data_IF_037814432996
#
_entry.id   IF_037814432996
#
_cell.length_a   1.000
_cell.length_b   1.000
_cell.length_c   1.000
_cell.angle_alpha   90.00
_cell.angle_beta   90.00
_cell.angle_gamma   90.00
#
_symmetry.space_group_name_H-M   'P 1'
#
loop_
_entity.id
_entity.type
_entity.pdbx_description
1 polymer ?
#
# COMPACT_ATOMS: atom_id res chain seq x y z
N UNK A 1 -0.12 -9.68 0.94
CA UNK A 1 -1.46 -9.60 1.43
C UNK A 1 -2.18 -8.93 1.05
N UNK A 2 -3.46 -8.56 0.54
CA UNK A 2 -4.48 -7.01 -0.47
C UNK A 2 -5.06 -7.00 0.82
N UNK A 3 -5.00 -5.61 1.41
CA UNK A 3 -5.24 -4.44 2.30
C UNK A 3 -7.25 -4.58 1.32
N UNK A 4 -7.84 -4.38 2.15
CA UNK A 4 -9.28 -4.39 1.47
C UNK A 4 -9.55 -2.96 0.87
N UNK A 5 -10.58 -3.24 -0.41
CA UNK A 5 -10.49 -2.00 -1.22
C UNK A 5 -10.31 -0.58 -0.75
N UNK A 6 -11.87 -0.66 0.30
CA UNK A 6 -12.26 0.55 1.04
C UNK A 6 -11.04 1.44 1.67
N UNK A 7 -10.47 0.92 2.68
CA UNK A 7 -9.17 1.08 3.56
C UNK A 7 -7.89 1.32 2.20
N UNK A 8 -8.00 0.73 1.39
CA UNK A 8 -6.72 1.23 0.49
C UNK A 8 -7.04 2.57 -0.30
N UNK A 9 -7.89 2.65 -0.83
CA UNK A 9 -8.84 3.56 -1.26
C UNK A 9 -8.72 5.32 0.04
N UNK A 10 -8.95 4.94 0.89
CA UNK A 10 -8.26 5.41 2.11
C UNK A 10 -7.00 6.43 2.42
N UNK A 11 -6.38 5.11 2.32
CA UNK A 11 -4.87 5.55 2.10
C UNK A 11 -4.55 6.47 1.51
N UNK A 12 -4.62 6.18 -0.24
CA UNK A 12 -4.41 7.26 -1.44
C UNK A 12 -4.90 7.97 -1.73
N UNK A 13 -6.21 8.43 -1.00
CA UNK A 13 -6.95 9.52 -0.99
C UNK A 13 -6.29 10.25 0.52
N UNK A 14 -5.81 10.24 1.60
CA UNK A 14 -5.23 10.71 2.00
C UNK A 14 -4.04 11.47 1.99
N UNK A 15 -3.23 10.03 1.40
CA UNK A 15 -1.84 10.50 1.18
C UNK A 15 -1.48 11.51 0.23
N UNK A 16 -2.64 11.50 -0.85
CA UNK A 16 -2.64 12.15 -2.32
C UNK A 16 -3.19 14.04 -1.19
N UNK A 17 -4.24 14.12 -0.72
CA UNK A 17 -4.62 15.47 0.01
C UNK A 17 -3.28 15.85 0.73
N UNK A 18 -2.72 15.20 1.68
CA UNK A 18 -1.49 15.39 2.52
C UNK A 18 -0.31 16.17 1.62
N UNK A 19 -0.13 15.10 0.16
CA UNK A 19 0.97 15.23 -0.36
C UNK A 19 0.62 16.85 -1.39
N UNK A 20 -0.60 16.89 -1.86
CA UNK A 20 -1.26 18.16 -2.75
C UNK A 20 -1.11 19.21 -2.17
N UNK A 21 -1.29 19.26 -0.67
CA UNK A 21 -1.69 20.30 0.34
C UNK A 21 -0.45 21.25 0.71
N UNK A 22 0.88 19.98 1.26
CA UNK A 22 1.85 20.57 1.15
C UNK A 22 2.80 21.17 0.24
N UNK A 23 2.60 20.31 -0.97
CA UNK A 23 3.11 20.68 -2.47
C UNK A 23 2.71 22.35 -2.75
N UNK A 24 1.25 22.31 -2.85
CA UNK A 24 0.62 23.32 -3.15
C UNK A 24 0.79 24.96 -2.38
N UNK A 25 1.08 24.61 -0.88
CA UNK A 25 1.47 25.44 -0.23
C UNK A 25 2.78 25.56 0.29
N UNK A 26 3.76 25.45 -0.58
CA UNK A 26 5.07 25.71 -0.52
C UNK A 26 5.12 26.81 -2.34
N UNK A 27 4.05 26.44 -3.37
CA UNK A 27 3.97 26.96 -4.17
C UNK A 27 3.35 28.63 -4.05
N UNK A 28 2.13 28.48 -3.15
CA UNK A 28 1.52 29.95 -2.50
C UNK A 28 2.33 30.59 -1.31
N UNK A 29 3.22 29.86 -0.34
CA UNK A 29 4.18 30.56 0.46
C UNK A 29 5.02 31.27 -0.59
N UNK A 30 5.81 30.80 -1.58
CA UNK A 30 6.67 31.79 -2.51
C UNK A 30 6.19 32.82 -2.77
N UNK A 31 4.58 32.63 -3.81
CA UNK A 31 3.60 33.89 -3.71
C UNK A 31 3.40 35.21 -3.27
N UNK A 32 3.51 34.57 -1.75
CA UNK A 32 3.24 36.11 -1.23
C UNK A 32 4.21 36.84 -1.01
N UNK A 33 5.71 36.26 -1.22
CA UNK A 33 6.55 37.43 -0.99
C UNK A 33 6.65 37.72 -2.55
N UNK A 34 6.30 37.38 -4.20
CA UNK A 34 6.46 37.77 -5.00
C UNK A 34 5.25 39.00 -5.88
N UNK A 35 4.17 38.79 -4.88
CA UNK A 35 3.26 39.45 -5.32
C UNK A 35 2.87 40.59 -4.66
N UNK A 36 2.88 41.39 -5.05
CA UNK A 36 2.52 43.18 -4.52
C UNK A 36 1.25 43.32 -3.97
N UNK A 37 0.30 43.10 -5.23
CA UNK A 37 -1.00 43.26 -5.10
C UNK A 37 -2.11 42.29 -4.24
N UNK A 38 -1.55 40.80 -4.67
CA UNK A 38 -2.57 39.59 -4.08
C UNK A 38 -1.95 38.74 -2.95
N UNK A 39 -1.17 39.79 -2.28
CA UNK A 39 -0.62 38.95 -1.01
C UNK A 39 -1.53 38.77 0.19
N UNK A 40 -2.29 39.26 0.57
CA UNK A 40 -3.24 38.91 1.58
C UNK A 40 -4.12 37.56 0.87
N UNK A 41 -3.99 37.29 -0.52
CA UNK A 41 -5.30 35.93 -1.43
C UNK A 41 -4.14 34.90 -0.79
N UNK A 42 -3.14 35.02 -1.15
CA UNK A 42 -1.99 34.14 -1.17
C UNK A 42 -1.57 33.46 0.37
N UNK A 43 -1.51 34.77 1.26
CA UNK A 43 -1.20 34.21 2.34
C UNK A 43 -2.70 33.74 3.26
N UNK A 44 -4.10 33.67 3.08
CA UNK A 44 -5.08 32.90 3.14
C UNK A 44 -4.91 31.84 2.45
N UNK A 45 -4.53 31.62 0.84
CA UNK A 45 -4.38 30.00 0.40
C UNK A 45 -3.32 29.58 1.35
N UNK A 46 -2.42 30.19 2.16
CA UNK A 46 -1.22 29.51 2.33
C UNK A 46 -1.73 28.42 3.92
N UNK A 47 -2.47 29.71 4.47
CA UNK A 47 -3.44 29.37 5.85
C UNK A 47 -4.18 28.16 5.33
N UNK A 48 -4.93 28.18 4.49
CA UNK A 48 -5.63 27.17 4.32
C UNK A 48 -5.02 25.85 4.08
N UNK A 49 -4.22 25.73 3.29
CA UNK A 49 -3.22 24.76 3.01
C UNK A 49 -2.54 23.92 4.33
N UNK A 50 -2.34 24.74 4.68
CA UNK A 50 -1.56 24.59 5.89
C UNK A 50 -2.90 23.91 6.74
N UNK A 51 -3.71 24.35 7.08
CA UNK A 51 -4.71 23.53 8.14
C UNK A 51 -5.46 22.07 7.53
N UNK A 52 -5.39 22.02 5.87
CA UNK A 52 -5.60 20.85 5.33
C UNK A 52 -4.80 19.88 5.74
N UNK A 53 -3.09 20.57 5.31
CA UNK A 53 -2.55 19.46 5.68
C UNK A 53 -2.42 18.98 7.18
N UNK A 54 -2.34 19.93 8.09
CA UNK A 54 -2.57 19.23 9.76
C UNK A 54 -3.65 18.42 9.76
N UNK A 55 -4.91 18.61 8.78
CA UNK A 55 -6.23 17.72 9.38
C UNK A 55 -6.00 16.48 8.49
N UNK A 56 -5.51 16.34 7.36
CA UNK A 56 -5.03 15.14 6.86
C UNK A 56 -3.94 14.52 7.53
N UNK A 57 -3.36 14.89 7.87
CA UNK A 57 -1.96 14.39 8.28
C UNK A 57 -2.43 13.39 9.62
N UNK A 58 -3.28 14.34 10.10
CA UNK A 58 -4.15 13.67 11.59
C UNK A 58 -4.53 12.43 11.80
N UNK A 59 -5.48 12.01 10.27
CA UNK A 59 -6.04 10.98 9.39
C UNK A 59 -5.31 10.23 9.03
N UNK A 60 -4.11 10.75 8.53
CA UNK A 60 -3.07 9.57 7.97
C UNK A 60 -2.30 8.78 9.35
N UNK A 61 -1.97 9.58 10.49
CA UNK A 61 -1.47 9.18 11.55
C UNK A 61 -2.82 7.96 12.19
N UNK A 62 -3.68 8.29 12.07
CA UNK A 62 -4.66 7.36 12.43
C UNK A 62 -4.80 5.42 11.73
N UNK A 63 -4.57 6.03 10.46
CA UNK A 63 -4.81 5.27 9.31
C UNK A 63 -3.10 4.40 9.58
N UNK A 64 -2.29 4.92 9.87
CA UNK A 64 -0.54 4.78 9.68
C UNK A 64 -0.74 3.32 10.55
N UNK A 65 -1.28 3.82 12.27
CA UNK A 65 -1.73 2.85 13.53
C UNK A 65 -2.30 2.19 13.16
N UNK A 66 -3.56 1.87 12.51
CA UNK A 66 -4.59 0.93 11.45
C UNK A 66 -3.55 0.13 10.89
N UNK A 67 -2.58 0.50 10.24
CA UNK A 67 -2.08 -0.40 9.04
C UNK A 67 -0.97 -1.13 9.92
N UNK A 68 -0.71 -0.58 11.01
CA UNK A 68 0.35 -1.70 11.58
C UNK A 68 -0.07 -2.94 11.84
N UNK A 69 -1.29 -3.45 12.65
CA UNK A 69 -1.63 -4.39 13.05
C UNK A 69 -2.39 -5.29 11.39
N UNK A 70 -2.33 -4.83 10.96
CA UNK A 70 -3.21 -5.06 9.78
C UNK A 70 -2.47 -5.23 8.56
N UNK A 71 -1.19 -4.95 7.91
CA UNK A 71 -0.22 -5.11 7.45
C UNK A 71 1.19 -5.22 7.73
N UNK A 72 1.67 -4.63 8.38
CA UNK A 72 2.71 -4.49 9.24
C UNK A 72 3.53 -6.18 9.56
N UNK A 73 2.93 -6.24 10.68
CA UNK A 73 2.83 -7.43 11.98
C UNK A 73 2.46 -8.79 11.06
N UNK A 74 1.86 -8.65 9.92
CA UNK A 74 1.38 -10.00 9.06
C UNK A 74 2.65 -9.97 8.12
N UNK A 75 2.72 -8.82 7.24
CA UNK A 75 3.90 -8.82 6.58
C UNK A 75 5.45 -9.33 7.32
N UNK A 76 5.61 -8.48 8.31
CA UNK A 76 6.84 -9.05 9.09
C UNK A 76 6.82 -10.48 9.69
N UNK A 77 6.09 -11.24 9.99
CA UNK A 77 5.41 -12.83 10.18
C UNK A 77 6.03 -13.22 8.53
N UNK A 78 5.61 -13.26 7.81
CA UNK A 78 5.72 -13.60 6.91
C UNK A 78 7.32 -13.25 5.82
N UNK A 79 8.20 -12.62 6.56
CA UNK A 79 9.16 -11.82 6.26
C UNK A 79 9.20 -11.29 4.60
N UNK A 80 8.52 -10.67 4.11
CA UNK A 80 7.74 -10.34 2.98
C UNK A 80 8.10 -8.85 2.89
N UNK A 81 8.68 -8.12 2.12
CA UNK A 81 8.90 -6.98 1.68
C UNK A 81 9.57 -6.17 2.70
N UNK A 82 10.15 -6.77 3.90
CA UNK A 82 10.57 -6.24 4.90
C UNK A 82 11.43 -4.52 4.40
N UNK A 83 12.69 -5.01 3.68
CA UNK A 83 13.41 -3.51 3.50
C UNK A 83 12.68 -2.47 3.57
N UNK A 84 12.11 -2.18 1.98
CA UNK A 84 10.61 -1.29 1.76
C UNK A 84 9.71 -1.09 2.48
N UNK A 85 9.69 -2.12 3.42
CA UNK A 85 8.65 -1.38 4.62
C UNK A 85 9.51 -1.00 5.73
N UNK A 86 10.37 -1.08 6.27
CA UNK A 86 11.46 -0.47 7.05
C UNK A 86 12.07 1.19 6.51
N UNK A 87 11.89 1.25 5.31
CA UNK A 87 12.61 2.43 4.56
C UNK A 87 11.25 3.25 4.87
N UNK A 88 9.95 3.26 4.43
CA UNK A 88 8.44 3.53 4.49
C UNK A 88 8.61 4.24 6.21
N UNK A 89 8.41 3.10 7.07
CA UNK A 89 8.22 3.57 8.29
C UNK A 89 9.39 4.35 8.97
N UNK A 90 10.81 4.61 8.75
CA UNK A 90 11.57 5.26 8.91
C UNK A 90 11.31 6.53 8.49
N UNK A 91 10.37 6.70 7.03
CA UNK A 91 10.64 7.96 7.04
C UNK A 91 9.32 9.02 7.30
N UNK A 92 8.18 8.10 7.45
CA UNK A 92 7.00 8.56 7.87
C UNK A 92 7.46 9.11 9.65
N UNK A 93 8.39 8.43 10.23
CA UNK A 93 8.88 8.07 11.35
C UNK A 93 9.29 9.66 11.56
N UNK A 94 10.39 10.06 10.13
CA UNK A 94 11.08 11.28 10.35
C UNK A 94 10.08 12.38 9.97
N UNK A 95 9.34 12.03 9.12
CA UNK A 95 7.77 13.60 8.92
C UNK A 95 7.39 13.90 10.14
N UNK A 96 7.01 12.44 10.94
CA UNK A 96 6.38 13.09 11.89
C UNK A 96 7.28 14.17 13.16
N UNK A 97 8.13 13.21 13.44
CA UNK A 97 9.13 13.93 14.46
C UNK A 97 9.68 15.58 13.55
N UNK A 98 9.73 15.81 12.69
CA UNK A 98 10.33 16.95 11.94
C UNK A 98 8.63 17.66 11.88
N UNK A 99 7.71 17.00 11.71
CA UNK A 99 6.29 18.28 12.09
C UNK A 99 6.17 18.43 13.56
N UNK A 100 6.74 17.45 14.43
CA UNK A 100 6.38 17.39 15.71
C UNK A 100 7.03 19.35 15.77
N UNK A 101 8.66 18.73 15.44
CA UNK A 101 9.83 19.59 15.51
C UNK A 101 9.65 21.27 15.16
N UNK A 102 8.52 21.41 14.26
CA UNK A 102 8.05 22.31 13.88
C UNK A 102 6.94 23.22 14.53
N UNK A 103 6.10 22.73 15.14
CA UNK A 103 5.47 23.31 16.21
C UNK A 103 6.23 23.23 17.64
N UNK A 104 6.81 22.68 17.80
CA UNK A 104 7.38 22.92 19.62
C UNK A 104 9.17 23.14 19.27
N UNK A 105 9.54 23.16 18.82
CA UNK A 105 11.26 23.32 18.63
C UNK A 105 11.30 24.80 18.41
N UNK A 106 11.00 25.79 19.68
CA UNK A 106 10.83 26.90 19.39
C UNK A 106 12.68 27.74 19.12
N UNK A 107 13.27 26.85 18.38
CA UNK A 107 14.91 27.54 17.92
C UNK A 107 14.55 27.70 16.61
N UNK A 108 14.88 29.16 16.64
CA UNK A 108 14.89 30.10 15.36
C UNK A 108 15.77 29.34 14.40
N UNK A 109 17.69 28.94 14.69
CA UNK A 109 18.40 28.31 14.39
C UNK A 109 18.04 27.12 13.52
N UNK A 110 16.97 25.98 14.38
CA UNK A 110 16.57 25.09 13.84
C UNK A 110 15.65 25.13 12.64
N UNK A 111 14.50 25.96 13.20
CA UNK A 111 13.66 25.91 12.18
C UNK A 111 13.66 25.41 10.53
N UNK A 112 14.93 26.33 10.53
CA UNK A 112 14.94 26.39 8.70
C UNK A 112 15.21 25.10 8.36
N UNK A 113 15.87 24.34 9.23
CA UNK A 113 16.95 22.82 9.19
C UNK A 113 15.30 21.75 9.36
N UNK A 114 14.46 21.80 9.88
CA UNK A 114 13.24 21.05 10.52
C UNK A 114 12.40 21.37 9.09
N UNK A 115 12.32 22.29 8.81
CA UNK A 115 11.24 22.64 7.59
C UNK A 115 11.84 21.64 6.32
N UNK A 116 12.96 22.15 5.89
CA UNK A 116 13.63 21.62 4.80
C UNK A 116 13.92 20.40 5.02
N UNK A 117 14.10 19.88 5.61
CA UNK A 117 14.14 18.06 5.99
C UNK A 117 12.59 17.70 5.88
N UNK A 118 11.36 18.19 6.35
CA UNK A 118 10.24 17.44 6.41
C UNK A 118 9.40 18.04 4.93
N UNK A 119 10.20 19.05 4.17
CA UNK A 119 9.58 19.21 2.47
C UNK A 119 10.26 18.25 1.74
N UNK A 120 11.72 17.82 2.06
CA UNK A 120 12.67 16.88 0.99
C UNK A 120 12.20 16.36 0.84
N UNK A 121 11.54 15.28 2.54
CA UNK A 121 11.46 13.71 2.64
C UNK A 121 10.17 13.80 2.62
N UNK A 122 8.87 14.67 2.96
CA UNK A 122 7.77 15.19 2.36
C UNK A 122 7.46 14.83 0.55
N UNK A 123 8.36 15.54 -0.34
CA UNK A 123 8.04 15.22 -1.62
C UNK A 123 8.50 13.84 -1.84
N UNK A 124 9.43 13.67 -1.38
CA UNK A 124 9.58 11.72 -1.70
C UNK A 124 8.63 10.78 -1.58
N UNK A 125 7.51 10.95 -0.37
CA UNK A 125 6.72 10.14 0.08
C UNK A 125 6.22 9.33 -1.38
N UNK A 126 5.84 9.61 -2.24
CA UNK A 126 5.05 8.78 -3.76
C UNK A 126 6.38 8.17 -3.86
N UNK A 127 7.45 7.90 -4.42
CA UNK A 127 8.58 7.52 -4.79
C UNK A 127 8.81 6.24 -3.79
N UNK A 128 8.83 6.77 -2.29
CA UNK A 128 8.89 5.31 -1.46
C UNK A 128 7.67 4.26 -1.16
N UNK A 129 6.20 5.22 -1.31
CA UNK A 129 5.00 4.12 -1.89
C UNK A 129 5.26 3.55 -2.90
N UNK A 130 5.44 4.25 -4.10
CA UNK A 130 5.77 3.50 -5.57
C UNK A 130 6.64 2.33 -5.45
N UNK A 131 7.48 2.86 -5.13
CA UNK A 131 8.66 1.81 -4.64
C UNK A 131 8.42 0.22 -3.73
N UNK A 132 7.17 0.52 -2.75
CA UNK A 132 6.92 -0.52 -1.91
C UNK A 132 6.27 -1.11 -2.32
N UNK A 133 5.18 -0.46 -3.31
CA UNK A 133 4.06 -1.24 -4.31
C UNK A 133 5.03 -2.31 -4.93
N UNK A 134 5.72 -1.69 -5.94
CA UNK A 134 5.97 -2.65 -7.11
C UNK A 134 6.98 -3.25 -6.61
N UNK A 135 7.81 -3.08 -5.60
CA UNK A 135 8.43 -4.41 -4.77
C UNK A 135 7.65 -5.68 -4.15
N UNK A 136 6.68 -5.34 -3.28
CA UNK A 136 5.67 -6.25 -2.92
C UNK A 136 4.65 -6.78 -4.41
N UNK A 137 4.59 -6.00 -4.98
CA UNK A 137 3.77 -6.80 -6.45
C UNK A 137 4.76 -7.82 -6.62
N UNK A 138 6.15 -7.78 -6.85
CA UNK A 138 7.11 -8.52 -8.13
C UNK A 138 7.06 -9.61 -7.11
N UNK A 139 7.56 -9.30 -5.49
CA UNK A 139 7.90 -10.76 -4.57
C UNK A 139 6.63 -11.46 -4.58
N UNK A 140 5.37 -11.03 -4.64
CA UNK A 140 4.54 -12.35 -5.36
C UNK A 140 4.12 -13.08 -6.35
N UNK A 141 4.39 -12.25 -7.25
CA UNK A 141 4.17 -12.57 -8.76
C UNK A 141 5.24 -13.81 -9.36
N UNK A 142 6.79 -13.67 -8.46
CA UNK A 142 8.25 -14.59 -7.98
C UNK A 142 7.20 -16.09 -7.52
N UNK A 143 6.46 -16.26 -6.98
CA UNK A 143 6.26 -17.64 -6.23
C UNK A 143 5.73 -18.51 -7.10
N UNK A 144 6.24 -19.35 -8.15
CA UNK A 144 5.79 -20.09 -9.17
C UNK A 144 4.37 -21.37 -8.34
N UNK A 145 3.70 -20.83 -9.29
CA UNK A 145 2.50 -21.71 -9.22
C UNK A 145 3.01 -23.26 -9.23
N UNK A 146 2.84 -24.17 -7.80
CA UNK A 146 2.81 -25.87 -8.42
C UNK A 146 1.85 -25.89 -9.94
N UNK A 147 2.34 -26.32 -10.79
CA UNK A 147 2.32 -26.87 -12.43
C UNK A 147 0.62 -27.71 -11.65
N UNK A 148 -0.38 -27.27 -11.77
CA UNK A 148 -1.27 -27.92 -11.27
C UNK A 148 -1.55 -29.29 -12.24
N UNK A 149 -0.86 -30.23 -11.74
CA UNK A 149 -1.29 -31.34 -12.50
C UNK A 149 -2.43 -31.55 -12.68
N UNK A 150 -3.14 -31.62 -13.95
CA UNK A 150 -4.46 -32.12 -13.95
C UNK A 150 -4.30 -33.33 -14.96
N UNK A 151 -4.12 -34.48 -13.82
CA UNK A 151 -3.73 -35.47 -14.05
C UNK A 151 -5.00 -36.62 -12.80
N UNK A 152 -5.87 -36.46 -12.68
CA UNK A 152 -6.69 -37.07 -11.68
C UNK A 152 -8.11 -37.31 -12.56
N UNK A 153 -8.11 -37.32 -13.71
CA UNK A 153 -9.68 -37.28 -14.45
C UNK A 153 -9.26 -38.37 -15.43
N UNK A 154 -8.24 -39.09 -15.29
CA UNK A 154 -8.21 -40.75 -15.72
C UNK A 154 -8.44 -41.56 -15.18
N UNK A 155 -8.57 -41.76 -13.86
CA UNK A 155 -8.62 -42.96 -13.09
C UNK A 155 -10.29 -43.18 -13.21
N UNK A 156 -11.37 -42.76 -13.62
CA UNK A 156 -12.63 -43.42 -13.57
C UNK A 156 -13.10 -43.79 -15.52
N UNK A 157 -12.23 -44.35 -15.93
CA UNK A 157 -12.60 -45.32 -17.08
C UNK A 157 -11.79 -46.70 -16.75
N UNK A 158 -12.45 -47.09 -16.01
CA UNK A 158 -12.57 -49.10 -16.29
C UNK A 158 -13.78 -48.96 -16.79
N UNK A 159 -13.38 -49.55 -18.14
CA UNK A 159 -14.74 -50.09 -18.85
C UNK A 159 -15.16 -51.59 -18.25
N UNK A 160 -16.60 -51.98 -17.78
CA UNK A 160 -17.23 -52.71 -17.35
C UNK A 160 -17.79 -53.38 -18.39
N UNK A 161 -16.80 -53.99 -19.24
CA UNK A 161 -16.97 -55.21 -20.28
C UNK A 161 -17.12 -56.57 -19.36
N UNK A 162 -17.70 -57.07 -18.37
CA UNK A 162 -17.84 -58.08 -18.01
C UNK A 162 -19.48 -58.74 -18.34
N UNK A 163 -18.84 -59.51 -19.20
CA UNK A 163 -20.51 -60.59 -19.85
C UNK A 163 -21.18 -60.89 -18.38
N UNK A 164 -22.65 -61.02 -18.77
CA UNK A 164 -23.55 -60.87 -18.06
C UNK A 164 -23.95 -62.42 -17.30
N UNK A 165 -23.61 -63.36 -16.81
CA UNK A 165 -24.39 -64.55 -16.50
C UNK A 165 -25.28 -65.18 -17.62
N UNK A 166 -25.54 -64.83 -17.93
CA UNK A 166 -26.62 -65.25 -19.21
C UNK A 166 -26.18 -65.98 -20.30
N UNK A 167 -25.20 -65.91 -20.46
CA UNK A 167 -24.29 -66.66 -22.10
C UNK A 167 -23.89 -68.25 -21.61
N UNK A 168 -23.47 -68.35 -20.45
CA UNK A 168 -22.78 -69.24 -20.00
C UNK A 168 -23.86 -70.01 -19.65
N UNK A 169 -25.38 -70.43 -19.65
CA UNK A 169 -26.39 -71.05 -19.83
C UNK A 169 -26.70 -71.56 -20.92
N UNK A 170 -26.12 -70.64 -21.87
CA UNK A 170 -26.84 -71.09 -23.45
C UNK A 170 -25.63 -72.04 -24.31
N UNK A 171 -24.59 -71.74 -23.55
CA UNK A 171 -23.50 -72.59 -24.14
C UNK A 171 -23.38 -74.17 -24.20
N UNK A 172 -24.08 -74.48 -22.51
CA UNK A 172 -23.82 -76.22 -21.73
C UNK A 172 -25.34 -76.51 -22.39
N UNK A 173 -26.16 -76.23 -22.69
CA UNK A 173 -27.14 -76.86 -23.57
C UNK A 173 -26.82 -77.28 -24.74
N UNK A 174 -25.73 -77.12 -25.51
CA UNK A 174 -25.94 -77.70 -27.16
C UNK A 174 -24.51 -78.54 -27.07
N UNK A 175 -24.49 -79.34 -25.93
CA UNK A 175 -23.35 -80.37 -26.07
C UNK A 175 -24.10 -81.87 -25.18
N UNK A 176 -25.11 -82.50 -25.73
CA UNK A 176 -26.02 -83.63 -25.48
C UNK A 176 -25.99 -84.33 -26.58
#
# INVERSE_FOLDING_TARGET
MRLKGAFRFALYGVFGVLFASGALWIYADQMKTRSELDSETWQQAAAYLLSMHGGAAMVTLMLLGALGPMHVQRAWRARKNRATGIASLTMYGLLIATAFGLYYVGSEALRPWISTVHIVFGLGVPAVIMAHIVVGRASVAAVPQPVRTQRATAATLVPSDAPTDGDLVSVMSKVS
#
